data_IF_902195619600
#
_entry.id   IF_902195619600
#
_cell.length_a   1.000
_cell.length_b   1.000
_cell.length_c   1.000
_cell.angle_alpha   90.00
_cell.angle_beta   90.00
_cell.angle_gamma   90.00
#
_symmetry.space_group_name_H-M   'P 1'
#
loop_
_entity.id
_entity.type
_entity.pdbx_description
1 polymer ?
#
# COMPACT_ATOMS: atom_id res chain seq x y z
N UNK A 1 18.73 -15.79 -5.58
CA UNK A 1 17.55 -15.58 -5.55
C UNK A 1 17.20 -14.94 -4.85
N UNK A 2 17.19 -15.67 -3.44
CA UNK A 2 16.82 -14.88 -1.89
C UNK A 2 17.22 -13.16 -1.37
N UNK A 3 18.30 -13.31 -2.47
CA UNK A 3 19.50 -11.66 -1.97
C UNK A 3 19.05 -10.47 -2.07
N UNK A 4 17.97 -10.43 -2.90
CA UNK A 4 17.85 -9.23 -3.56
C UNK A 4 16.24 -8.54 -2.96
N UNK A 5 15.37 -9.55 -2.44
CA UNK A 5 13.85 -9.53 -1.32
C UNK A 5 14.61 -8.93 0.18
N UNK A 6 15.54 -10.20 0.26
CA UNK A 6 16.10 -9.51 1.75
C UNK A 6 16.87 -8.17 1.94
N UNK A 7 17.97 -7.64 1.00
CA UNK A 7 18.77 -6.55 0.85
C UNK A 7 17.13 -5.46 0.85
N UNK A 8 16.23 -5.71 -0.14
CA UNK A 8 15.11 -4.30 0.04
C UNK A 8 14.76 -4.41 1.68
N UNK A 9 14.11 -5.25 1.90
CA UNK A 9 13.65 -5.25 3.73
C UNK A 9 14.81 -5.11 4.62
N UNK A 10 16.03 -5.24 4.32
CA UNK A 10 17.03 -4.68 5.05
C UNK A 10 17.33 -3.21 4.99
N UNK A 11 17.19 -2.48 4.05
CA UNK A 11 16.95 -1.52 3.01
C UNK A 11 15.80 -0.27 3.94
N UNK A 12 14.87 -1.12 3.85
CA UNK A 12 13.78 -0.02 4.08
C UNK A 12 13.83 -0.25 6.46
N UNK A 13 14.51 -1.63 6.98
CA UNK A 13 14.70 -1.17 7.75
C UNK A 13 15.63 -0.63 8.72
N UNK A 14 16.78 -0.33 7.96
CA UNK A 14 17.73 0.68 8.13
C UNK A 14 17.23 1.71 7.83
N UNK A 15 15.97 2.46 7.14
CA UNK A 15 15.93 3.80 6.77
C UNK A 15 14.64 3.87 7.93
N UNK A 16 13.99 3.17 8.40
CA UNK A 16 12.72 3.43 9.79
C UNK A 16 13.90 3.43 10.79
N UNK A 17 15.09 2.63 11.12
CA UNK A 17 15.58 3.22 12.20
C UNK A 17 16.49 4.76 11.90
N UNK A 18 17.06 4.54 10.98
CA UNK A 18 17.11 6.25 10.83
C UNK A 18 16.52 7.77 11.41
N UNK A 19 15.10 6.72 11.33
CA UNK A 19 14.39 8.18 11.86
C UNK A 19 14.19 8.74 12.96
N UNK A 20 14.62 7.24 14.20
CA UNK A 20 14.85 7.34 15.56
C UNK A 20 16.00 8.45 15.90
N UNK A 21 17.40 8.45 14.89
CA UNK A 21 18.37 8.89 15.33
C UNK A 21 17.65 10.39 14.99
N UNK A 22 17.23 11.16 13.38
CA UNK A 22 16.69 12.30 13.55
C UNK A 22 15.95 12.68 14.46
N UNK A 23 15.23 12.16 15.46
CA UNK A 23 14.36 12.38 16.74
C UNK A 23 15.55 13.42 17.79
N UNK A 24 16.65 12.98 17.43
CA UNK A 24 17.61 13.45 18.46
C UNK A 24 18.32 15.03 18.08
N UNK A 25 17.71 15.36 17.32
CA UNK A 25 17.75 16.67 16.37
C UNK A 25 16.30 17.84 16.80
N UNK A 26 16.09 18.51 17.74
CA UNK A 26 15.49 19.34 18.05
C UNK A 26 14.29 19.63 16.98
N UNK A 27 14.78 20.60 16.37
CA UNK A 27 13.78 20.79 15.07
C UNK A 27 13.04 19.79 14.22
N UNK A 28 13.50 18.33 14.55
CA UNK A 28 13.06 17.29 13.63
C UNK A 28 12.35 16.73 14.83
N UNK A 29 12.22 16.24 15.85
CA UNK A 29 11.65 15.55 17.14
C UNK A 29 10.14 15.78 17.20
N UNK A 30 9.79 17.47 16.69
CA UNK A 30 8.58 17.50 16.76
C UNK A 30 7.86 16.82 15.16
N UNK A 31 8.42 16.65 14.11
CA UNK A 31 8.22 15.64 13.23
C UNK A 31 7.87 14.46 13.41
N UNK A 32 8.98 13.68 13.39
CA UNK A 32 8.78 12.72 13.95
C UNK A 32 7.69 11.91 14.64
N UNK A 33 7.95 12.93 16.06
CA UNK A 33 6.80 12.65 17.11
C UNK A 33 5.54 12.70 16.46
N UNK A 34 5.06 13.45 15.74
CA UNK A 34 3.71 14.03 15.00
C UNK A 34 3.51 12.67 13.69
N UNK A 35 4.57 12.28 13.51
CA UNK A 35 4.19 10.88 12.33
C UNK A 35 4.12 9.70 13.18
N UNK A 36 4.29 9.95 14.30
CA UNK A 36 4.59 8.11 15.44
C UNK A 36 2.79 8.33 16.08
N UNK A 37 2.47 9.43 15.99
CA UNK A 37 1.17 9.81 16.51
C UNK A 37 0.05 9.36 15.34
N UNK A 38 0.17 9.82 14.60
CA UNK A 38 -0.41 10.18 13.17
C UNK A 38 -0.54 8.22 12.97
N UNK A 39 0.74 7.29 12.71
CA UNK A 39 0.49 5.99 12.57
C UNK A 39 -0.22 5.57 13.80
N UNK A 40 -0.26 5.82 14.75
CA UNK A 40 -0.98 4.93 15.69
C UNK A 40 -2.13 5.56 15.67
N UNK A 41 -3.07 6.53 14.92
CA UNK A 41 -4.51 6.35 15.59
C UNK A 41 -4.79 6.16 13.86
N UNK A 42 -4.10 6.01 12.84
CA UNK A 42 -4.24 5.30 11.76
C UNK A 42 -4.81 3.79 12.03
N UNK A 43 -4.15 2.79 12.97
CA UNK A 43 -3.95 1.58 12.90
C UNK A 43 -5.35 1.09 12.73
N UNK A 44 -6.30 1.87 13.75
CA UNK A 44 -8.04 1.51 13.77
C UNK A 44 -7.83 1.61 12.67
N UNK A 45 -8.07 2.49 11.49
CA UNK A 45 -8.58 2.90 10.30
C UNK A 45 -8.00 1.86 9.54
N UNK A 46 -7.33 1.61 9.70
CA UNK A 46 -6.17 0.25 8.52
C UNK A 46 -6.68 -0.87 8.81
N UNK A 47 -7.07 -1.07 9.74
CA UNK A 47 -8.09 -2.18 10.42
C UNK A 47 -9.30 -2.86 9.69
N UNK A 48 -9.89 -1.34 9.85
CA UNK A 48 -11.13 -1.21 8.85
C UNK A 48 -11.59 -1.71 7.44
N UNK A 49 -9.91 -0.39 7.12
CA UNK A 49 -9.94 -0.59 5.49
C UNK A 49 -9.18 -1.88 4.66
N UNK A 50 -8.58 -2.95 5.92
CA UNK A 50 -8.25 -3.90 5.20
C UNK A 50 -9.26 -4.93 5.21
N UNK A 51 -10.07 -4.96 6.51
CA UNK A 51 -12.02 -6.05 6.46
C UNK A 51 -12.36 -5.10 4.99
N UNK A 52 -12.77 -4.14 4.57
CA UNK A 52 -13.43 -3.94 3.49
C UNK A 52 -12.74 -4.45 1.95
N UNK A 53 -11.07 -4.21 2.64
CA UNK A 53 -10.57 -4.75 0.65
C UNK A 53 -10.57 -6.36 0.99
N UNK A 54 -10.73 -6.86 2.07
CA UNK A 54 -10.57 -8.30 2.19
C UNK A 54 -12.05 -9.07 1.62
N UNK A 55 -13.25 -8.25 2.18
CA UNK A 55 -14.29 -8.28 1.91
C UNK A 55 -14.99 -8.07 0.29
N UNK A 56 -14.14 -7.16 -0.39
CA UNK A 56 -14.39 -6.83 -1.68
C UNK A 56 -13.91 -7.78 -2.74
N UNK A 57 -12.50 -8.29 -2.56
CA UNK A 57 -11.70 -9.10 -2.88
C UNK A 57 -12.30 -10.22 -3.32
N UNK A 58 -13.01 -10.92 -2.03
CA UNK A 58 -13.90 -12.17 -2.08
C UNK A 58 -14.93 -11.83 -2.83
N UNK A 59 -16.04 -10.83 -3.16
CA UNK A 59 -16.65 -10.44 -3.70
C UNK A 59 -16.56 -10.46 -5.37
N UNK A 60 -15.52 -9.82 -5.73
CA UNK A 60 -14.81 -9.97 -6.93
C UNK A 60 -14.86 -10.53 -7.24
N UNK A 61 -13.57 -11.69 -6.53
CA UNK A 61 -13.63 -12.95 -7.65
C UNK A 61 -14.58 -13.71 -7.49
N UNK A 62 -15.64 -14.00 -6.68
CA UNK A 62 -16.93 -14.83 -6.65
C UNK A 62 -17.74 -14.10 -8.02
N UNK A 63 -17.76 -13.01 -8.47
CA UNK A 63 -18.35 -12.10 -9.45
C UNK A 63 -17.64 -12.06 -11.20
N UNK A 64 -16.29 -11.99 -10.73
CA UNK A 64 -15.26 -11.81 -11.47
C UNK A 64 -14.17 -12.50 -11.91
N UNK A 65 -13.88 -13.96 -11.39
CA UNK A 65 -13.01 -14.36 -11.38
C UNK A 65 -12.45 -15.18 -12.30
N UNK A 66 -12.79 -15.14 -13.73
CA UNK A 66 -12.71 -15.39 -14.97
C UNK A 66 -11.81 -14.28 -15.65
N UNK A 67 -11.36 -13.00 -14.54
CA UNK A 67 -10.59 -11.55 -15.24
C UNK A 67 -9.37 -12.39 -14.28
N UNK A 68 -8.21 -11.76 -14.76
CA UNK A 68 -6.77 -11.78 -14.71
C UNK A 68 -6.53 -11.15 -13.35
N UNK A 69 -7.18 -10.40 -12.97
CA UNK A 69 -6.84 -9.06 -11.83
C UNK A 69 -8.02 -10.07 -10.41
N UNK A 70 -8.58 -10.65 -11.07
CA UNK A 70 -9.22 -11.36 -9.77
C UNK A 70 -9.20 -13.05 -9.74
N UNK A 71 -8.82 -13.59 -10.67
CA UNK A 71 -8.71 -15.05 -10.61
C UNK A 71 -7.69 -15.89 -9.46
N UNK A 72 -6.86 -14.64 -8.76
CA UNK A 72 -5.79 -15.14 -7.76
C UNK A 72 -5.68 -14.67 -6.44
N UNK A 73 -5.93 -15.50 -5.64
CA UNK A 73 -5.92 -14.68 -4.15
C UNK A 73 -5.28 -13.29 -3.59
N UNK A 74 -3.86 -13.24 -4.75
CA UNK A 74 -3.42 -11.97 -4.65
C UNK A 74 -3.88 -10.94 -5.25
N UNK A 75 -3.69 -11.27 -6.51
CA UNK A 75 -4.10 -10.51 -7.45
C UNK A 75 -5.48 -10.10 -7.23
N UNK A 76 -6.49 -10.61 -6.70
CA UNK A 76 -7.91 -9.78 -5.81
C UNK A 76 -7.10 -9.29 -5.47
N UNK A 77 -7.06 -9.31 -3.96
CA UNK A 77 -6.60 -8.17 -2.79
C UNK A 77 -5.75 -7.04 -3.53
N UNK A 78 -4.86 -7.31 -4.08
CA UNK A 78 -4.29 -5.68 -4.61
C UNK A 78 -5.25 -4.70 -5.29
N UNK A 79 -6.03 -5.60 -6.23
CA UNK A 79 -6.57 -4.90 -7.32
C UNK A 79 -7.84 -3.97 -5.84
N UNK A 80 -8.29 -4.78 -5.44
CA UNK A 80 -9.36 -4.41 -4.61
C UNK A 80 -8.91 -3.30 -3.93
N UNK A 81 -7.77 -3.05 -3.60
CA UNK A 81 -7.12 -1.84 -2.54
C UNK A 81 -6.64 -1.03 -3.38
N UNK A 82 -6.54 -1.33 -4.81
CA UNK A 82 -6.07 -0.22 -6.25
C UNK A 82 -7.21 0.42 -6.28
N UNK A 83 -8.39 -0.25 -6.26
CA UNK A 83 -9.66 0.33 -6.39
C UNK A 83 -10.46 1.51 -5.17
N UNK A 84 -9.93 1.18 -4.13
CA UNK A 84 -10.86 1.83 -2.74
C UNK A 84 -9.33 2.87 -2.48
N UNK A 85 -8.11 3.42 -3.18
CA UNK A 85 -7.07 4.13 -3.51
C UNK A 85 -7.70 4.80 -4.68
N UNK A 86 -8.03 4.62 -5.54
CA UNK A 86 -8.60 5.49 -6.61
C UNK A 86 -9.95 6.34 -5.88
N UNK A 87 -10.97 5.17 -5.74
CA UNK A 87 -12.03 6.48 -5.11
C UNK A 87 -11.79 7.23 -4.17
N UNK A 88 -10.86 7.24 -3.13
CA UNK A 88 -10.22 8.15 -2.36
C UNK A 88 -9.57 9.19 -3.20
N UNK A 89 -9.65 8.78 -3.94
CA UNK A 89 -9.05 10.25 -5.40
C UNK A 89 -7.37 10.38 -4.58
N UNK A 90 -6.56 9.66 -4.12
CA UNK A 90 -5.36 9.30 -4.01
C UNK A 90 -4.69 8.44 -4.90
N UNK A 91 -5.30 7.92 -6.16
CA UNK A 91 -4.80 7.53 -7.54
C UNK A 91 -4.96 8.52 -8.84
N UNK A 92 -4.80 9.56 -8.98
CA UNK A 92 -4.98 10.47 -10.15
C UNK A 92 -2.92 10.35 -10.62
N UNK A 93 -3.01 9.22 -10.74
CA UNK A 93 -2.27 9.29 -12.57
C UNK A 93 -1.58 7.81 -12.66
N UNK A 94 -1.84 7.37 -13.96
CA UNK A 94 -1.40 6.40 -14.23
C UNK A 94 -1.92 4.85 -14.98
N UNK A 95 -3.29 5.07 -15.14
CA UNK A 95 -4.35 3.86 -15.91
C UNK A 95 -4.36 4.52 -17.49
N UNK A 96 -3.84 5.43 -18.14
CA UNK A 96 -3.98 6.16 -19.48
C UNK A 96 -2.46 5.21 -19.69
N UNK A 97 -1.41 5.07 -19.32
CA UNK A 97 -0.50 4.32 -19.70
C UNK A 97 0.01 2.66 -20.31
N UNK A 98 -1.27 2.34 -19.85
CA UNK A 98 -0.79 0.77 -19.88
C UNK A 98 -2.21 0.82 -21.11
N UNK A 99 -3.01 1.13 -21.59
CA UNK A 99 -3.71 1.55 -22.83
C UNK A 99 -3.35 2.30 -23.89
N UNK A 100 -2.09 2.57 -24.10
CA UNK A 100 -1.40 2.99 -24.81
C UNK A 100 -0.03 2.48 -25.23
N UNK A 101 0.25 1.59 -24.62
CA UNK A 101 1.50 0.33 -25.20
C UNK A 101 0.87 -0.54 -25.34
N UNK A 102 -0.28 -0.71 -24.85
CA UNK A 102 -0.87 -1.96 -25.53
C UNK A 102 -1.37 -1.80 -27.38
N UNK A 103 -1.69 -0.82 -27.27
CA UNK A 103 -1.82 -0.49 -28.69
C UNK A 103 -0.85 -0.14 -29.71
N UNK A 104 0.66 -0.01 -29.53
CA UNK A 104 1.80 0.09 -29.87
C UNK A 104 2.32 -1.43 -30.10
#
# INVERSE_FOLDING_TARGET
>A
ELASPVAAVATVLLFLKGQKVLRGNEGMSFLVNMLYEITIDMRAFLLIQFGAVVSNAFAYRLLRGDTDAYGTSGASLFSSYALLMHADGVGEHDVYMDGMLSAL
#
